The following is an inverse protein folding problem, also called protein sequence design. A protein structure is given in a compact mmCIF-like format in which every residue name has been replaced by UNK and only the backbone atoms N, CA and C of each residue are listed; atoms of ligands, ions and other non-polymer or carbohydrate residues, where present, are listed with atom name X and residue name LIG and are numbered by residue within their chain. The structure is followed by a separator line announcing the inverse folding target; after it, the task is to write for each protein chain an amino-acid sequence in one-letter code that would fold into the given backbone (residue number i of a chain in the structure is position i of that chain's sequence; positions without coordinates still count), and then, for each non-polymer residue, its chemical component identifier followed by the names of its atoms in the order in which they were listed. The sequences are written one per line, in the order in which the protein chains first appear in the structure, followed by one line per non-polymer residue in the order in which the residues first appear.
data_IF_319861709337
#
_entry.id   IF_319861709337
#
_cell.length_a   1.000
_cell.length_b   1.000
_cell.length_c   1.000
_cell.angle_alpha   90.00
_cell.angle_beta   90.00
_cell.angle_gamma   90.00
#
_symmetry.space_group_name_H-M   'P 1'
#
loop_
_entity.id
_entity.type
_entity.pdbx_description
1 polymer ?
#
# COMPACT_ATOMS: atom_id res chain seq x y z
N UNK A 1 6.73 -30.68 10.38
CA UNK A 1 5.00 -30.29 10.67
C UNK A 1 4.14 -30.60 10.00
N UNK A 2 3.28 -31.63 10.52
CA UNK A 2 2.04 -31.07 9.96
C UNK A 2 0.80 -30.07 10.46
N UNK A 3 0.79 -28.83 9.42
CA UNK A 3 -0.20 -27.75 10.01
C UNK A 3 -1.91 -28.56 10.21
N UNK A 4 -2.20 -27.93 10.78
CA UNK A 4 -4.19 -28.19 10.74
C UNK A 4 -4.65 -28.01 9.37
N UNK A 5 -5.30 -28.80 8.55
CA UNK A 5 -6.26 -28.60 7.37
C UNK A 5 -5.96 -27.32 6.99
N UNK A 6 -7.25 -26.42 8.06
CA UNK A 6 -7.46 -25.24 7.79
C UNK A 6 -6.15 -24.41 7.40
N UNK A 7 -5.01 -23.74 8.11
CA UNK A 7 -3.92 -23.84 7.87
C UNK A 7 -3.21 -24.33 6.39
N UNK A 8 -3.04 -25.46 6.55
CA UNK A 8 -2.33 -25.65 4.80
C UNK A 8 -3.35 -25.27 3.69
N UNK A 9 -4.78 -25.34 3.99
CA UNK A 9 -5.92 -24.91 2.74
C UNK A 9 -5.37 -23.33 2.75
N UNK A 10 -5.37 -22.60 3.55
CA UNK A 10 -4.53 -21.61 3.90
C UNK A 10 -3.99 -21.09 3.07
N UNK A 11 -2.39 -21.53 3.28
CA UNK A 11 -1.23 -21.82 2.32
C UNK A 11 -1.77 -22.02 0.70
N UNK A 12 -2.44 -23.03 0.43
CA UNK A 12 -3.12 -23.18 -0.79
C UNK A 12 -3.50 -21.93 -1.17
N UNK A 13 -4.77 -21.07 -0.73
CA UNK A 13 -5.51 -19.95 -0.87
C UNK A 13 -4.71 -18.74 -1.76
N UNK A 14 -3.03 -18.50 -0.35
CA UNK A 14 -2.24 -17.56 -0.35
C UNK A 14 -1.84 -17.67 -2.06
N UNK A 15 -1.00 -19.13 -2.05
CA UNK A 15 0.12 -19.19 -3.33
C UNK A 15 -1.13 -19.25 -4.71
N UNK A 16 -2.71 -19.11 -4.79
CA UNK A 16 -3.44 -19.35 -6.16
C UNK A 16 -3.44 -17.73 -5.68
N UNK A 17 -3.74 -17.05 -5.27
CA UNK A 17 -3.71 -15.30 -4.85
C UNK A 17 -2.86 -14.95 -5.09
N UNK A 18 -1.52 -15.35 -4.74
CA UNK A 18 -0.24 -14.92 -5.37
C UNK A 18 -0.16 -15.09 -7.13
N UNK A 19 -0.43 -16.20 -7.60
CA UNK A 19 -0.45 -16.24 -9.18
C UNK A 19 -1.24 -15.61 -9.46
N UNK A 20 -2.65 -15.10 -9.25
CA UNK A 20 -3.57 -14.03 -9.66
C UNK A 20 -3.16 -13.02 -10.11
N UNK A 21 -2.38 -12.45 -9.13
CA UNK A 21 -2.15 -11.36 -8.47
C UNK A 21 -0.84 -11.36 -9.78
N UNK A 22 0.18 -11.81 -9.70
CA UNK A 22 1.03 -11.66 -10.64
C UNK A 22 0.64 -12.71 -11.97
N UNK A 23 -0.46 -12.66 -12.69
CA UNK A 23 -0.97 -12.71 -13.58
C UNK A 23 -1.52 -11.81 -14.18
N UNK A 24 -2.14 -10.80 -13.37
CA UNK A 24 -2.75 -9.33 -13.84
C UNK A 24 -1.61 -8.39 -13.70
N UNK A 25 -0.61 -8.52 -12.73
CA UNK A 25 0.14 -7.75 -12.84
C UNK A 25 1.24 -7.82 -14.38
N UNK A 26 1.27 -8.81 -14.53
CA UNK A 26 1.73 -9.16 -16.09
C UNK A 26 1.28 -8.62 -17.46
N UNK A 27 -0.52 -9.12 -17.08
CA UNK A 27 -1.13 -8.79 -18.38
C UNK A 27 -1.54 -7.47 -18.23
N UNK A 28 -0.90 -6.53 -17.58
CA UNK A 28 -0.90 -5.11 -17.52
C UNK A 28 0.26 -4.33 -18.17
N UNK A 29 1.59 -4.99 -17.14
CA UNK A 29 2.59 -5.32 -18.09
C UNK A 29 3.08 -4.78 -19.27
N UNK A 30 2.23 -6.00 -20.27
CA UNK A 30 1.84 -6.48 -21.22
C UNK A 30 1.11 -5.27 -22.24
N UNK A 31 0.02 -5.44 -21.64
CA UNK A 31 -1.18 -5.02 -22.42
C UNK A 31 -1.67 -3.27 -22.52
N UNK A 32 -0.51 -2.66 -21.12
CA UNK A 32 -1.10 -1.03 -20.66
C UNK A 32 -0.54 -0.28 -22.02
N UNK A 33 -1.12 0.60 -22.47
CA UNK A 33 -0.58 1.78 -23.46
C UNK A 33 0.63 2.88 -22.63
N UNK A 34 1.28 3.59 -22.98
CA UNK A 34 2.44 4.79 -22.68
C UNK A 34 1.52 5.60 -21.77
N UNK A 35 0.04 5.72 -21.56
CA UNK A 35 -0.23 7.08 -20.51
C UNK A 35 0.45 6.91 -19.59
N UNK A 36 0.76 8.33 -19.22
CA UNK A 36 1.56 8.96 -18.12
C UNK A 36 0.54 9.98 -17.24
N UNK A 37 0.61 10.31 -16.51
CA UNK A 37 0.36 11.15 -15.21
C UNK A 37 1.37 12.21 -14.95
N UNK A 38 1.45 13.22 -14.67
CA UNK A 38 2.74 14.29 -14.03
C UNK A 38 2.34 14.00 -12.55
N UNK A 39 3.79 14.30 -12.28
CA UNK A 39 4.45 14.69 -10.48
C UNK A 39 4.98 15.77 -11.05
N UNK A 40 4.17 17.17 -10.27
CA UNK A 40 4.80 18.51 -10.13
C UNK A 40 5.05 18.60 -8.43
N UNK A 41 6.01 19.99 -8.93
CA UNK A 41 6.39 20.82 -7.68
C UNK A 41 6.24 21.69 -7.67
N UNK A 42 5.49 22.65 -6.36
CA UNK A 42 5.92 24.35 -6.53
C UNK A 42 6.51 24.71 -5.54
N UNK A 43 7.39 25.68 -6.24
CA UNK A 43 8.53 26.54 -5.62
C UNK A 43 8.41 28.16 -5.95
N UNK A 44 8.49 28.96 -5.02
CA UNK A 44 8.60 29.96 -4.58
C UNK A 44 9.77 30.79 -5.52
N UNK A 45 9.46 31.53 -6.51
CA UNK A 45 10.40 32.20 -7.42
C UNK A 45 9.99 33.61 -7.33
N UNK A 46 11.09 34.75 -7.18
CA UNK A 46 10.75 36.33 -7.33
C UNK A 46 10.68 36.34 -9.01
N UNK A 47 9.56 37.27 -8.66
CA UNK A 47 8.59 38.31 -10.57
C UNK A 47 9.32 39.05 -10.21
N UNK A 48 10.42 39.52 -11.31
CA UNK A 48 11.41 40.70 -10.98
C UNK A 48 10.29 41.95 -11.44
N UNK A 49 9.36 41.82 -11.72
CA UNK A 49 8.37 43.02 -12.42
C UNK A 49 7.13 43.04 -11.25
N UNK A 50 7.11 42.36 -10.28
CA UNK A 50 6.04 42.46 -9.54
C UNK A 50 6.95 42.84 -8.19
N UNK A 51 8.28 42.33 -7.86
CA UNK A 51 8.89 42.21 -6.37
C UNK A 51 8.25 40.97 -5.96
N UNK A 52 7.18 40.58 -5.94
CA UNK A 52 6.59 39.81 -5.23
C UNK A 52 7.26 38.07 -5.52
N UNK A 53 7.39 37.30 -4.73
CA UNK A 53 7.03 35.64 -4.32
C UNK A 53 5.95 34.84 -5.17
N UNK A 54 5.75 34.10 -6.17
CA UNK A 54 5.23 33.91 -6.53
C UNK A 54 5.24 32.14 -7.09
N UNK A 55 4.50 31.37 -6.51
CA UNK A 55 4.17 29.99 -6.74
C UNK A 55 4.24 29.21 -8.10
N UNK A 56 5.75 28.87 -8.77
CA UNK A 56 6.00 28.55 -10.32
C UNK A 56 6.09 26.71 -10.08
N UNK A 57 5.09 26.43 -10.22
CA UNK A 57 4.82 24.75 -10.42
C UNK A 57 5.64 24.55 -11.72
N UNK A 58 6.08 23.29 -11.86
CA UNK A 58 7.11 22.53 -12.54
C UNK A 58 6.76 20.87 -12.05
N UNK A 59 6.74 20.64 -13.64
CA UNK A 59 7.04 19.09 -13.78
C UNK A 59 7.90 18.48 -13.32
N UNK A 60 8.21 17.30 -12.44
CA UNK A 60 9.54 16.75 -12.02
C UNK A 60 9.32 15.02 -12.66
N UNK A 61 8.29 14.37 -12.70
CA UNK A 61 8.44 13.39 -13.35
C UNK A 61 7.00 13.24 -14.16
N UNK A 62 7.48 12.33 -15.13
CA UNK A 62 5.76 11.37 -15.96
C UNK A 62 5.72 10.34 -15.23
N UNK A 63 4.87 10.02 -14.64
CA UNK A 63 4.88 8.73 -14.02
C UNK A 63 3.72 7.99 -15.39
N UNK A 64 4.32 6.18 -15.42
CA UNK A 64 3.10 5.28 -16.80
C UNK A 64 2.60 4.93 -15.80
N UNK A 65 1.34 5.11 -15.88
CA UNK A 65 0.21 4.84 -15.54
C UNK A 65 0.17 3.07 -15.46
N UNK A 66 0.10 2.60 -15.89
CA UNK A 66 -0.21 1.20 -16.49
C UNK A 66 1.04 0.15 -15.44
N UNK A 67 2.28 0.55 -15.53
CA UNK A 67 3.21 0.03 -14.42
C UNK A 67 3.03 0.56 -13.24
N UNK A 68 2.59 1.25 -12.82
CA UNK A 68 2.32 1.72 -11.60
C UNK A 68 1.25 0.73 -11.21
N UNK A 69 0.28 0.55 -11.52
CA UNK A 69 -1.10 -0.01 -11.25
C UNK A 69 -0.55 -1.67 -11.38
N UNK A 70 0.65 -2.15 -12.05
CA UNK A 70 0.92 -3.34 -12.00
C UNK A 70 2.19 -3.57 -10.92
N UNK A 71 2.37 -2.58 -10.39
CA UNK A 71 3.40 -2.47 -9.34
C UNK A 71 2.64 -2.78 -8.25
N UNK A 72 1.07 -2.17 -8.09
CA UNK A 72 0.94 -2.59 -6.69
C UNK A 72 0.32 -3.50 -6.79
N UNK A 73 -0.15 -4.59 -7.85
CA UNK A 73 -0.51 -5.84 -8.18
C UNK A 73 0.55 -7.21 -7.24
N UNK A 74 1.91 -6.81 -8.37
CA UNK A 74 3.35 -7.40 -7.91
C UNK A 74 3.54 -6.92 -6.36
N UNK A 75 3.24 -6.08 -5.76
CA UNK A 75 3.54 -5.96 -4.12
C UNK A 75 2.94 -7.04 -3.74
N UNK A 76 1.51 -7.56 -3.76
CA UNK A 76 0.28 -7.93 -3.36
C UNK A 76 0.84 -9.51 -3.38
N UNK A 77 1.05 -9.68 -4.91
CA UNK A 77 1.72 -11.40 -5.34
C UNK A 77 2.81 -11.61 -4.48
N UNK A 78 3.73 -10.82 -4.24
CA UNK A 78 5.15 -11.10 -3.49
C UNK A 78 5.18 -11.20 -2.07
N UNK A 79 4.15 -10.30 -1.81
CA UNK A 79 3.60 -10.77 -0.10
C UNK A 79 2.85 -12.31 -0.02
N UNK A 80 2.10 -12.22 -0.90
CA UNK A 80 1.61 -13.79 -0.99
C UNK A 80 2.33 -15.29 -1.11
N UNK A 81 3.21 -14.70 -1.79
CA UNK A 81 4.43 -15.68 -1.81
C UNK A 81 5.09 -15.85 -0.86
N UNK A 82 5.47 -14.44 0.06
CA UNK A 82 6.67 -14.25 0.71
C UNK A 82 5.53 -15.09 2.06
N UNK A 83 4.79 -15.14 2.25
CA UNK A 83 4.07 -15.94 3.80
C UNK A 83 3.83 -17.39 3.00
N UNK A 84 3.31 -17.88 2.38
CA UNK A 84 3.91 -19.38 1.82
C UNK A 84 5.24 -19.79 1.82
N UNK A 85 6.61 -19.17 1.80
CA UNK A 85 7.39 -19.60 1.52
C UNK A 85 7.93 -20.48 2.73
N UNK A 86 8.94 -21.26 2.16
CA UNK A 86 9.31 -22.13 3.42
C UNK A 86 10.15 -21.37 4.49
N UNK A 87 10.26 -21.53 5.66
CA UNK A 87 10.59 -20.67 6.59
C UNK A 87 10.20 -19.50 6.74
N UNK A 88 9.17 -18.82 5.94
CA UNK A 88 8.06 -17.64 6.78
C UNK A 88 6.86 -18.34 7.15
N UNK A 89 6.11 -19.34 6.04
CA UNK A 89 4.71 -20.05 6.67
C UNK A 89 4.50 -20.21 8.18
N UNK A 90 5.79 -20.50 8.69
CA UNK A 90 5.48 -21.28 10.18
C UNK A 90 5.03 -20.04 11.17
N UNK A 91 5.65 -18.88 10.74
CA UNK A 91 5.82 -17.86 11.51
C UNK A 91 4.56 -17.36 11.19
N UNK A 92 3.98 -16.86 10.23
CA UNK A 92 2.57 -16.58 9.80
C UNK A 92 1.54 -17.33 10.29
N UNK A 93 1.21 -18.63 10.42
CA UNK A 93 0.57 -19.55 11.57
C UNK A 93 0.50 -19.36 12.50
N UNK A 94 1.68 -19.64 13.15
CA UNK A 94 2.56 -18.91 14.53
C UNK A 94 1.64 -18.04 14.89
N UNK A 95 1.67 -16.44 14.03
CA UNK A 95 1.04 -15.49 14.62
C UNK A 95 -0.94 -15.43 14.27
N UNK A 96 -1.18 -16.29 13.32
CA UNK A 96 -2.62 -16.64 12.98
C UNK A 96 -3.24 -16.97 14.20
N UNK A 97 -2.46 -18.32 14.89
CA UNK A 97 -2.92 -18.84 16.29
C UNK A 97 -2.72 -17.30 16.89
N UNK A 98 -2.74 -15.82 17.18
CA UNK A 98 -2.89 -15.43 17.82
C UNK A 98 -3.38 -14.21 17.75
N UNK A 99 -4.31 -14.27 16.22
CA UNK A 99 -5.24 -13.59 15.96
C UNK A 99 -4.99 -12.11 15.36
N UNK A 100 -3.50 -12.23 14.91
CA UNK A 100 -2.90 -11.29 14.10
C UNK A 100 -2.19 -11.74 13.12
N UNK A 101 -2.03 -10.78 12.19
CA UNK A 101 -0.97 -10.87 10.61
C UNK A 101 -0.69 -9.44 10.13
N UNK A 102 0.31 -9.96 10.83
CA UNK A 102 1.85 -8.22 10.05
C UNK A 102 2.51 -8.45 8.65
N UNK A 103 2.15 -9.53 8.21
CA UNK A 103 2.28 -9.47 6.31
C UNK A 103 0.90 -8.53 6.02
N UNK A 104 0.45 -8.79 6.61
CA UNK A 104 -1.23 -7.87 5.39
C UNK A 104 -1.19 -6.69 5.71
N UNK A 105 -0.95 -6.27 7.03
CA UNK A 105 -0.77 -4.92 7.83
C UNK A 105 0.65 -4.28 6.93
N UNK A 106 1.66 -4.83 6.90
CA UNK A 106 2.81 -3.93 6.28
C UNK A 106 2.73 -3.76 4.60
N UNK A 107 2.11 -4.94 3.94
CA UNK A 107 1.79 -5.38 2.71
C UNK A 107 0.72 -3.88 1.62
N UNK A 108 -0.05 -4.30 2.68
CA UNK A 108 -1.53 -2.69 2.17
C UNK A 108 -1.05 -1.74 2.89
N UNK A 109 0.04 -1.07 3.87
CA UNK A 109 0.59 0.14 4.39
C UNK A 109 1.72 0.65 2.64
N UNK A 110 1.78 -0.21 1.53
CA UNK A 110 2.27 -0.22 0.87
C UNK A 110 1.38 -0.01 -0.72
N UNK A 111 0.60 -1.43 -1.00
CA UNK A 111 -0.39 -1.19 -2.25
C UNK A 111 -1.44 -0.44 -1.93
N UNK A 112 -1.93 -0.19 -0.96
CA UNK A 112 -2.96 0.47 -0.73
C UNK A 112 -2.56 1.85 -0.73
N UNK A 113 -1.93 2.19 -0.19
CA UNK A 113 -0.89 3.89 -0.26
C UNK A 113 -0.80 4.21 -1.95
N UNK A 114 0.21 2.90 -2.63
CA UNK A 114 0.36 3.53 -4.02
C UNK A 114 -0.93 3.32 -4.84
N UNK A 115 -2.14 2.36 -4.59
CA UNK A 115 -3.26 3.20 -5.26
C UNK A 115 -3.79 4.57 -4.91
N UNK A 116 -4.09 4.75 -3.55
CA UNK A 116 -4.46 6.00 -3.31
C UNK A 116 -4.04 7.17 -3.97
N UNK A 117 -2.45 6.92 -4.28
CA UNK A 117 -1.65 7.81 -4.75
C UNK A 117 -2.54 8.05 -6.49
N UNK A 118 -2.75 6.74 -7.23
CA UNK A 118 -2.94 6.94 -8.37
C UNK A 118 -4.63 6.94 -8.43
N UNK A 119 -5.19 6.71 -7.85
CA UNK A 119 -6.75 7.62 -7.90
C UNK A 119 -6.67 8.72 -7.64
N UNK A 120 -5.50 9.46 -6.93
CA UNK A 120 -5.56 10.78 -6.51
C UNK A 120 -5.30 11.54 -8.23
N UNK A 121 -3.87 10.97 -8.58
CA UNK A 121 -3.86 11.78 -9.81
C UNK A 121 -4.47 11.24 -10.98
N UNK A 122 -5.38 10.26 -11.00
CA UNK A 122 -6.50 10.09 -11.76
C UNK A 122 -7.59 11.47 -11.47
N UNK A 123 -7.92 11.87 -10.49
CA UNK A 123 -8.96 12.98 -10.09
C UNK A 123 -7.85 14.56 -10.05
N UNK A 124 -7.07 14.44 -10.96
CA UNK A 124 -5.98 15.57 -11.01
C UNK A 124 -4.61 15.88 -9.73
N UNK A 125 -5.16 15.32 -8.76
CA UNK A 125 -3.69 15.49 -7.52
C UNK A 125 -2.20 15.15 -8.24
N UNK A 126 -1.77 16.35 -8.63
CA UNK A 126 -0.36 16.02 -9.13
C UNK A 126 1.05 16.32 -8.21
N UNK A 127 0.82 17.25 -7.27
CA UNK A 127 1.38 17.75 -6.63
C UNK A 127 2.43 17.08 -5.81
N UNK A 128 3.14 16.75 -5.57
CA UNK A 128 4.38 15.95 -4.78
C UNK A 128 4.50 15.55 -3.34
N UNK A 129 3.84 16.93 -2.74
CA UNK A 129 4.35 16.79 -1.25
C UNK A 129 2.00 16.38 -0.69
N UNK A 130 1.52 16.33 -1.80
CA UNK A 130 0.07 16.17 -1.48
C UNK A 130 0.31 14.86 -1.95
N UNK A 131 0.15 13.83 -2.96
CA UNK A 131 0.65 12.53 -3.13
C UNK A 131 1.81 12.18 -2.26
N UNK A 132 2.48 12.23 -1.45
CA UNK A 132 3.19 11.77 -0.57
C UNK A 132 2.61 12.07 0.95
N UNK A 133 1.37 12.78 0.91
CA UNK A 133 0.86 12.98 2.54
C UNK A 133 -0.43 11.74 2.19
N UNK A 134 -1.09 11.65 1.13
CA UNK A 134 -2.05 10.97 0.79
C UNK A 134 -1.29 9.32 1.16
N UNK A 135 0.18 9.43 0.63
CA UNK A 135 0.56 7.64 0.90
C UNK A 135 0.89 7.47 2.22
N UNK A 136 1.31 8.76 2.90
CA UNK A 136 1.79 8.31 4.10
C UNK A 136 0.71 7.99 5.26
N UNK A 137 -0.36 8.69 5.14
CA UNK A 137 -1.92 8.94 5.70
C UNK A 137 -2.38 7.42 5.18
N UNK A 138 -2.59 6.97 4.26
CA UNK A 138 -2.85 5.34 4.03
C UNK A 138 -1.73 4.48 4.60
N UNK A 139 -1.02 4.63 4.40
CA UNK A 139 0.16 3.67 5.67
C UNK A 139 -0.19 3.98 6.57
N UNK A 140 -0.49 5.06 7.68
CA UNK A 140 -0.97 4.80 9.45
C UNK A 140 -1.98 4.61 9.47
N UNK A 141 -3.12 4.51 8.39
CA UNK A 141 -4.12 3.76 8.59
C UNK A 141 -3.87 2.32 8.72
N UNK A 142 -3.62 2.01 7.84
CA UNK A 142 -2.67 0.47 7.98
C UNK A 142 -2.16 0.20 9.00
N UNK A 143 -1.52 1.05 9.73
CA UNK A 143 -0.50 0.33 10.46
C UNK A 143 -1.23 1.12 11.61
N UNK A 144 -2.55 1.36 12.11
CA UNK A 144 -3.34 1.34 12.86
C UNK A 144 -4.06 0.36 12.90
N UNK A 145 -4.25 -0.47 12.26
CA UNK A 145 -4.79 -1.93 12.35
C UNK A 145 -3.69 -2.89 12.44
N UNK A 146 -2.63 -2.40 12.18
CA UNK A 146 -1.52 -3.23 13.04
C UNK A 146 -1.70 -3.12 14.60
N UNK A 147 -1.45 -2.30 14.76
CA UNK A 147 -1.57 -1.43 15.96
C UNK A 147 -2.77 -2.53 17.15
N UNK A 148 -3.59 -2.10 16.49
CA UNK A 148 -5.25 -2.54 16.60
C UNK A 148 -5.56 -4.42 16.77
N UNK A 149 -4.43 -4.89 15.97
CA UNK A 149 -4.16 -6.39 16.52
C UNK A 149 -3.28 -6.72 17.55
N UNK A 150 -1.69 -5.63 17.93
CA UNK A 150 -0.79 -6.01 18.71
C UNK A 150 -1.39 -5.29 19.87
N UNK A 151 -1.98 -4.34 20.10
CA UNK A 151 -2.25 -3.88 21.47
C UNK A 151 -3.52 -4.68 22.05
N UNK A 152 -4.47 -5.37 21.25
CA UNK A 152 -5.24 -5.89 22.16
C UNK A 152 -4.92 -7.41 22.42
N UNK A 153 -3.89 -7.77 22.26
CA UNK A 153 -2.97 -9.08 22.50
C UNK A 153 -2.59 -9.22 24.31
N UNK A 154 -2.84 -7.82 25.26
CA UNK A 154 -2.28 -7.47 26.52
C UNK A 154 -3.78 -7.00 26.94
N UNK A 155 -4.53 -6.62 26.42
CA UNK A 155 -5.96 -5.94 27.11
C UNK A 155 -7.02 -6.43 27.39
N UNK A 156 -7.40 -6.70 28.91
CA UNK A 156 -8.88 -7.29 28.92
C UNK A 156 -10.16 -7.14 28.67
N UNK A 157 -10.50 -5.96 27.67
CA UNK A 157 -10.95 -5.45 26.81
C UNK A 157 -10.76 -5.07 25.58
N UNK A 158 -11.41 -5.36 24.55
CA UNK A 158 -11.05 -4.21 23.85
C UNK A 158 -10.90 -2.96 22.99
N UNK A 159 -9.66 -2.53 23.26
CA UNK A 159 -9.62 -0.94 22.87
C UNK A 159 -9.51 -0.31 21.68
N UNK A 160 -10.59 0.58 21.52
CA UNK A 160 -10.40 0.73 20.02
C UNK A 160 -9.86 1.89 19.44
N UNK A 161 -9.03 2.57 20.09
CA UNK A 161 -8.30 3.82 19.98
C UNK A 161 -7.42 3.67 18.72
N UNK A 162 -6.55 2.81 18.72
CA UNK A 162 -6.14 2.77 17.16
C UNK A 162 -7.08 2.57 15.85
N UNK A 163 -7.84 1.88 16.38
CA UNK A 163 -9.10 1.93 15.18
C UNK A 163 -9.48 3.34 15.09
N UNK A 164 -10.14 3.91 15.85
CA UNK A 164 -10.69 5.45 15.41
C UNK A 164 -9.69 6.28 15.04
N UNK A 165 -8.24 6.12 15.44
CA UNK A 165 -7.46 6.79 14.48
C UNK A 165 -7.00 6.87 13.45
N UNK A 166 -6.80 5.11 12.98
CA UNK A 166 -7.10 4.64 11.70
C UNK A 166 -8.15 5.10 10.45
N UNK A 167 -9.86 5.71 11.09
CA UNK A 167 -10.63 5.72 10.51
C UNK A 167 -10.30 7.58 10.64
N UNK A 168 -9.44 8.32 11.25
CA UNK A 168 -9.54 9.38 10.52
C UNK A 168 -8.49 9.51 9.63
N UNK A 169 -7.46 8.74 9.46
CA UNK A 169 -6.11 9.24 9.10
C UNK A 169 -6.53 8.33 7.18
N UNK A 170 -7.38 7.46 7.19
CA UNK A 170 -8.23 7.23 6.33
C UNK A 170 -9.41 7.79 5.26
#
# INVERSE_FOLDING_TARGET
MKYEASFTRLGTYNLFMGFLHLGQAAALFFLSNDFTLPITTSFLRLIPETGKLEPITDTVINLPLGAMVALFLLLSAIAHFTIVSPGVFGWYVSNLKKGINYARWYEYAFSASLMIVLIGMLCGLYDLAALLMAFALTAVMNLCGLMMEVHNQVTEQTNWTSYIIGCIAG
#
